data_IF_765163456314
#
_entry.id   IF_765163456314
#
_cell.length_a   1.000
_cell.length_b   1.000
_cell.length_c   1.000
_cell.angle_alpha   90.00
_cell.angle_beta   90.00
_cell.angle_gamma   90.00
#
_symmetry.space_group_name_H-M   'P 1'
#
loop_
_entity.id
_entity.type
_entity.pdbx_description
1 polymer ?
#
# COMPACT_ATOMS: atom_id res chain seq x y z
N UNK A 1 -10.34 13.36 13.75
CA UNK A 1 -9.29 13.82 15.17
C UNK A 1 -7.84 13.67 13.72
N UNK A 2 -6.77 14.37 13.29
CA UNK A 2 -5.80 13.46 12.81
C UNK A 2 -4.60 13.48 13.90
N UNK A 3 -3.88 12.54 13.55
CA UNK A 3 -3.16 11.52 14.39
C UNK A 3 -1.61 12.19 14.46
N UNK A 4 -0.99 12.08 15.47
CA UNK A 4 0.01 12.77 15.80
C UNK A 4 1.40 11.67 15.67
N UNK A 5 1.73 11.68 14.14
CA UNK A 5 3.17 10.67 13.74
C UNK A 5 4.40 11.33 13.93
N UNK A 6 4.26 11.87 14.80
CA UNK A 6 5.90 12.97 15.03
C UNK A 6 7.09 11.82 16.08
N UNK A 7 6.24 11.23 16.85
CA UNK A 7 7.12 9.70 17.76
C UNK A 7 7.11 8.63 16.83
N UNK A 8 6.94 8.40 15.30
CA UNK A 8 7.47 7.70 14.11
C UNK A 8 8.73 8.26 13.29
N UNK A 9 9.82 7.26 14.08
CA UNK A 9 10.83 7.77 13.32
C UNK A 9 11.21 7.51 12.12
N UNK A 10 12.33 7.65 10.94
CA UNK A 10 12.83 7.10 9.82
C UNK A 10 14.03 6.01 10.82
N UNK A 11 14.06 5.15 10.08
CA UNK A 11 14.79 3.58 10.64
C UNK A 11 14.31 2.83 11.30
N UNK A 12 12.96 3.42 12.35
CA UNK A 12 12.36 2.29 13.40
C UNK A 12 11.64 1.06 12.58
N UNK A 13 11.59 0.37 13.46
CA UNK A 13 11.01 -1.11 13.35
C UNK A 13 9.58 -0.72 13.71
N UNK A 14 8.80 -0.87 13.27
CA UNK A 14 7.15 -0.72 13.92
C UNK A 14 6.32 -2.11 13.08
N UNK A 15 5.38 -2.66 14.44
CA UNK A 15 4.47 -3.74 13.80
C UNK A 15 3.09 -2.64 12.91
N UNK A 16 2.74 -3.55 12.08
CA UNK A 16 1.05 -3.32 11.32
C UNK A 16 -0.20 -4.07 11.99
N UNK A 17 -1.17 -3.56 12.67
CA UNK A 17 -2.10 -4.28 12.65
C UNK A 17 -3.36 -3.60 11.74
N UNK A 18 -4.19 -4.38 11.04
CA UNK A 18 -5.42 -4.28 10.25
C UNK A 18 -6.68 -4.82 11.29
N UNK A 19 -7.63 -4.52 11.27
CA UNK A 19 -9.15 -4.65 11.66
C UNK A 19 -10.09 -4.44 11.51
N UNK A 20 -10.81 -5.43 11.22
CA UNK A 20 -12.44 -5.25 10.57
C UNK A 20 -12.95 -4.40 11.57
N UNK A 21 -14.41 -3.70 10.93
CA UNK A 21 -14.88 -2.64 11.73
C UNK A 21 -15.92 -3.10 12.41
N UNK A 22 -15.79 -4.23 13.15
CA UNK A 22 -16.48 -5.07 14.45
C UNK A 22 -15.28 -4.90 15.53
N UNK A 23 -14.19 -4.44 15.15
CA UNK A 23 -12.62 -4.55 15.94
C UNK A 23 -12.14 -5.83 16.01
N UNK A 24 -12.75 -6.42 15.03
CA UNK A 24 -11.83 -8.17 15.23
C UNK A 24 -10.06 -7.82 14.27
N UNK A 25 -9.13 -8.33 15.23
CA UNK A 25 -7.74 -7.81 15.09
C UNK A 25 -7.58 -9.19 13.84
N UNK A 26 -7.91 -8.43 12.27
CA UNK A 26 -7.82 -9.66 10.92
C UNK A 26 -6.10 -10.19 10.81
N UNK A 27 -5.41 -9.33 10.90
CA UNK A 27 -4.39 -9.42 10.70
C UNK A 27 -2.81 -8.32 11.10
N UNK A 28 -1.33 -9.00 11.46
CA UNK A 28 -0.65 -8.49 11.81
C UNK A 28 0.44 -8.79 10.99
N UNK A 29 1.60 -7.50 10.97
CA UNK A 29 2.84 -7.39 10.27
C UNK A 29 3.40 -7.06 11.45
N UNK A 30 4.92 -7.84 11.73
CA UNK A 30 5.85 -7.36 12.85
C UNK A 30 7.20 -7.32 11.93
N UNK A 31 7.84 -6.03 12.50
CA UNK A 31 9.00 -5.89 12.21
C UNK A 31 8.85 -5.00 10.34
N UNK A 32 8.38 -3.88 10.29
CA UNK A 32 7.82 -3.51 8.94
C UNK A 32 8.83 -1.84 9.45
N UNK A 33 10.04 -1.98 8.49
CA UNK A 33 10.71 -0.88 8.66
C UNK A 33 10.35 0.52 8.17
N UNK A 34 10.26 1.59 9.02
CA UNK A 34 9.75 2.63 8.52
C UNK A 34 11.10 2.98 7.34
N UNK A 35 10.85 3.75 6.42
CA UNK A 35 11.79 4.14 5.36
C UNK A 35 11.61 5.96 5.42
N UNK A 36 10.32 6.25 5.34
CA UNK A 36 10.25 7.95 5.25
C UNK A 36 8.88 8.14 6.20
N UNK A 37 8.76 9.23 6.38
CA UNK A 37 7.85 9.92 7.35
C UNK A 37 7.77 11.20 6.66
N UNK A 38 6.59 11.80 6.50
CA UNK A 38 6.58 13.68 6.54
C UNK A 38 5.03 13.65 6.86
N UNK A 39 4.54 15.23 6.56
CA UNK A 39 3.39 15.43 7.04
C UNK A 39 2.41 14.69 6.65
N UNK A 40 2.63 13.96 4.86
CA UNK A 40 1.56 13.97 4.19
C UNK A 40 0.90 12.03 4.47
N UNK A 41 2.48 11.65 4.63
CA UNK A 41 2.51 10.05 4.25
C UNK A 41 3.34 9.61 5.48
N UNK A 42 3.36 8.16 5.10
CA UNK A 42 4.54 6.87 5.32
C UNK A 42 4.65 6.34 4.87
N UNK A 43 6.12 5.89 4.44
CA UNK A 43 6.16 4.69 3.97
C UNK A 43 7.51 3.37 4.73
N UNK A 44 6.72 2.23 4.58
CA UNK A 44 7.20 1.16 4.86
C UNK A 44 7.81 0.40 4.26
N UNK A 45 9.33 -0.22 4.40
CA UNK A 45 9.67 -1.01 3.56
C UNK A 45 9.73 -2.68 4.65
N UNK A 46 9.37 -3.90 3.92
CA UNK A 46 8.84 -5.21 4.14
C UNK A 46 9.67 -6.12 3.97
N UNK A 47 10.31 -6.51 4.48
CA UNK A 47 11.24 -7.85 3.90
C UNK A 47 11.51 -8.94 4.72
N UNK A 48 11.20 -10.05 5.10
CA UNK A 48 11.25 -10.85 6.04
C UNK A 48 10.32 -10.54 7.42
N UNK A 49 9.47 -9.89 6.93
CA UNK A 49 8.01 -9.27 7.84
C UNK A 49 7.17 -10.37 7.69
N UNK A 50 6.96 -11.09 9.09
CA UNK A 50 6.05 -11.93 9.85
C UNK A 50 4.64 -11.31 9.38
N UNK A 51 4.16 -12.39 9.26
CA UNK A 51 2.11 -11.94 8.97
C UNK A 51 1.46 -13.36 9.60
N UNK A 52 0.88 -12.20 10.44
CA UNK A 52 -0.09 -13.86 11.18
C UNK A 52 -1.52 -13.29 10.81
N UNK A 53 -2.40 -14.00 10.19
CA UNK A 53 -3.62 -13.60 9.90
C UNK A 53 -4.49 -14.87 11.19
N UNK A 54 -5.55 -14.10 11.32
CA UNK A 54 -6.44 -14.60 12.68
C UNK A 54 -7.91 -14.99 12.32
N UNK A 55 -8.13 -14.67 10.97
CA UNK A 55 -9.41 -15.69 10.56
C UNK A 55 -9.74 -16.93 10.51
N UNK A 56 -10.44 -17.55 11.17
CA UNK A 56 -11.39 -18.75 11.41
C UNK A 56 -9.92 -19.71 11.67
N UNK A 57 -8.90 -19.88 11.28
CA UNK A 57 -7.49 -20.42 11.65
C UNK A 57 -6.18 -19.28 11.99
N UNK A 58 -5.23 -19.27 12.88
CA UNK A 58 -4.25 -18.82 12.47
C UNK A 58 -3.31 -19.24 11.47
N UNK A 59 -2.96 -18.15 10.82
CA UNK A 59 -1.91 -18.78 9.46
C UNK A 59 -1.17 -17.74 9.92
N UNK A 60 0.14 -18.45 9.71
CA UNK A 60 1.42 -17.44 9.84
C UNK A 60 2.50 -17.89 8.27
N UNK A 61 2.51 -16.66 7.95
CA UNK A 61 4.13 -16.55 6.87
C UNK A 61 4.76 -15.60 6.76
N UNK A 62 5.59 -15.10 5.63
CA UNK A 62 6.52 -13.77 5.81
C UNK A 62 6.80 -13.48 4.29
N UNK A 63 7.43 -11.85 4.35
CA UNK A 63 7.34 -11.50 2.94
C UNK A 63 8.61 -12.01 2.78
N UNK A 64 8.80 -12.64 1.77
CA UNK A 64 10.03 -13.35 0.98
C UNK A 64 10.66 -12.36 -0.27
N UNK A 65 10.16 -11.40 -0.57
CA UNK A 65 10.52 -10.59 -1.48
C UNK A 65 10.09 -8.89 -0.98
N UNK A 66 11.09 -8.06 -1.58
CA UNK A 66 10.50 -6.84 -0.71
C UNK A 66 9.58 -6.11 -1.18
N UNK A 67 8.92 -5.29 -0.21
CA UNK A 67 8.23 -4.56 -0.69
C UNK A 67 7.50 -3.15 0.28
N UNK A 68 7.39 -2.08 -0.82
CA UNK A 68 7.04 -0.66 0.17
C UNK A 68 5.41 -0.53 0.08
N UNK A 69 5.22 -0.53 1.13
CA UNK A 69 4.06 0.28 2.17
C UNK A 69 3.96 1.42 2.13
N UNK A 70 3.32 2.14 1.46
CA UNK A 70 2.73 3.47 1.35
C UNK A 70 1.13 3.71 2.34
N UNK A 71 1.18 4.40 3.41
CA UNK A 71 0.27 4.56 3.89
C UNK A 71 0.08 6.40 4.16
N UNK A 72 -0.68 6.88 3.69
CA UNK A 72 -1.18 8.26 3.40
C UNK A 72 -1.78 8.22 5.03
N UNK A 73 -1.56 9.47 5.32
CA UNK A 73 -2.20 9.88 6.73
C UNK A 73 -3.58 10.47 6.40
N UNK A 74 -4.32 11.12 5.84
CA UNK A 74 -5.73 11.75 5.34
C UNK A 74 -5.89 11.16 4.03
N UNK A 75 -5.91 9.81 3.44
CA UNK A 75 -6.82 9.22 3.15
C UNK A 75 -7.48 7.53 3.06
N UNK A 76 -8.39 7.72 3.03
CA UNK A 76 -9.04 6.23 3.46
C UNK A 76 -8.58 4.98 2.66
N UNK A 77 -6.92 4.89 2.09
CA UNK A 77 -6.26 3.72 2.14
C UNK A 77 -4.88 3.54 2.19
N UNK A 78 -4.69 2.74 1.92
CA UNK A 78 -3.01 1.96 1.67
C UNK A 78 -2.83 1.13 0.80
N UNK A 79 -1.10 1.53 0.50
CA UNK A 79 -0.95 0.55 -0.67
C UNK A 79 0.38 -0.14 -0.58
N UNK A 80 0.65 -1.35 -0.95
CA UNK A 80 1.32 -2.23 -0.87
C UNK A 80 2.19 -2.30 -2.23
N UNK A 81 3.38 -1.76 -2.37
CA UNK A 81 4.14 -2.24 -3.99
C UNK A 81 4.81 -3.44 -3.85
N UNK A 82 4.49 -4.72 -4.08
CA UNK A 82 5.44 -5.68 -3.94
C UNK A 82 6.60 -5.86 -5.52
N UNK A 83 7.66 -5.93 -5.02
CA UNK A 83 9.03 -5.70 -6.27
C UNK A 83 9.19 -6.97 -6.76
N UNK A 84 8.66 -7.30 -7.64
CA UNK A 84 8.94 -8.43 -8.31
C UNK A 84 9.85 -8.54 -8.85
N UNK A 85 11.19 -9.08 -9.21
CA UNK A 85 12.29 -9.04 -9.69
C UNK A 85 12.39 -9.33 -10.90
N UNK A 86 11.08 -10.20 -11.63
CA UNK A 86 10.98 -10.69 -13.03
C UNK A 86 9.75 -10.20 -13.47
N UNK A 87 9.09 -10.13 -12.75
CA UNK A 87 7.57 -9.93 -13.25
C UNK A 87 6.92 -8.21 -13.14
N UNK A 88 7.57 -7.70 -12.45
CA UNK A 88 7.48 -6.21 -12.19
C UNK A 88 6.87 -5.30 -11.01
N UNK A 89 5.77 -4.63 -11.06
CA UNK A 89 5.43 -4.11 -9.37
C UNK A 89 3.90 -4.48 -9.30
N UNK A 90 3.35 -5.32 -8.48
CA UNK A 90 2.52 -6.03 -7.97
C UNK A 90 1.81 -4.84 -6.87
N UNK A 91 0.60 -4.23 -7.10
CA UNK A 91 0.16 -3.54 -6.31
C UNK A 91 -1.33 -3.79 -5.68
N UNK A 92 -1.54 -3.67 -4.71
CA UNK A 92 -2.60 -4.05 -3.84
C UNK A 92 -2.76 -2.87 -2.89
N UNK A 93 -3.91 -2.35 -3.12
CA UNK A 93 -4.38 -1.30 -2.23
C UNK A 93 -5.71 -1.32 -1.89
N UNK A 94 -5.42 -1.37 -0.28
CA UNK A 94 -6.46 -2.03 0.39
C UNK A 94 -7.46 -0.86 1.23
N UNK A 95 -9.08 -0.96 0.51
CA UNK A 95 -9.25 0.80 1.10
C UNK A 95 -9.27 0.34 2.53
N UNK A 96 -9.27 1.52 3.63
CA UNK A 96 -8.96 0.92 4.87
C UNK A 96 -9.75 2.73 5.56
N UNK A 97 -9.48 2.58 6.69
CA UNK A 97 -9.51 3.78 7.99
C UNK A 97 -8.12 4.83 7.42
N UNK A 98 -8.37 5.79 7.84
CA UNK A 98 -6.86 6.90 8.17
C UNK A 98 -6.17 5.80 9.33
N UNK A 99 -4.66 5.92 9.38
CA UNK A 99 -4.10 5.27 10.03
C UNK A 99 -4.12 6.11 11.88
N UNK A 100 -3.85 5.19 12.41
CA UNK A 100 -3.31 5.96 13.69
C UNK A 100 -1.89 5.28 14.06
N UNK A 101 -1.28 5.65 15.22
CA UNK A 101 -0.06 5.05 15.44
C UNK A 101 0.74 4.94 17.14
N UNK A 102 0.10 4.33 17.60
CA UNK A 102 -0.12 3.86 19.29
C UNK A 102 0.65 2.94 19.16
N UNK A 103 1.82 2.67 20.85
CA UNK A 103 2.39 1.57 21.28
C UNK A 103 3.44 0.80 20.24
N UNK A 104 4.05 1.81 19.43
CA UNK A 104 4.70 1.21 18.53
C UNK A 104 4.38 0.37 17.18
N UNK A 105 3.16 0.81 17.04
CA UNK A 105 2.27 -0.36 16.25
C UNK A 105 1.33 1.16 15.37
N UNK A 106 1.21 1.00 14.23
CA UNK A 106 0.27 2.01 13.29
C UNK A 106 -0.92 0.64 12.73
N UNK A 107 -1.90 1.42 13.70
CA UNK A 107 -3.39 0.88 13.35
C UNK A 107 -4.06 1.29 11.91
N UNK A 108 -5.18 0.02 11.71
CA UNK A 108 -6.03 0.95 10.48
C UNK A 108 -6.84 0.10 10.48
N UNK A 109 -8.41 0.09 10.38
CA UNK A 109 -9.49 -0.61 9.40
C UNK A 109 -9.66 -1.15 8.58
N UNK A 110 -9.85 -2.41 8.01
CA UNK A 110 -9.99 -2.59 6.57
C UNK A 110 -11.43 -2.39 6.55
N UNK A 111 -11.77 -2.19 5.21
CA UNK A 111 -13.20 -1.83 4.99
C UNK A 111 -13.68 -2.87 3.77
N UNK A 112 -12.60 -4.21 3.43
CA UNK A 112 -13.22 -5.41 2.90
C UNK A 112 -13.07 -4.76 1.27
N UNK A 113 -12.65 -4.41 1.06
CA UNK A 113 -12.79 -3.52 -0.55
C UNK A 113 -11.66 -3.39 -1.12
N UNK A 114 -11.04 -4.04 -1.59
CA UNK A 114 -9.95 -4.14 -2.60
C UNK A 114 -9.77 -3.69 -3.88
N UNK A 115 -8.27 -2.81 -4.32
CA UNK A 115 -8.08 -2.88 -5.53
C UNK A 115 -6.50 -3.54 -5.79
N UNK A 116 -6.37 -4.22 -7.35
CA UNK A 116 -5.49 -5.04 -7.75
C UNK A 116 -4.50 -4.58 -8.68
N UNK A 117 -3.57 -4.08 -8.98
CA UNK A 117 -3.24 -3.87 -10.80
C UNK A 117 -1.87 -4.69 -10.60
N UNK A 118 -1.47 -5.28 -11.62
CA UNK A 118 -0.20 -6.36 -12.14
C UNK A 118 0.01 -5.82 -13.19
N UNK A 119 1.79 -6.53 -13.65
CA UNK A 119 2.13 -6.03 -14.68
C UNK A 119 1.14 -6.50 -16.04
N UNK A 120 0.85 -5.84 -17.28
CA UNK A 120 -0.23 -6.02 -18.34
C UNK A 120 -1.66 -6.58 -17.75
N UNK A 121 -1.79 -6.41 -16.98
CA UNK A 121 -3.46 -6.35 -16.24
C UNK A 121 -3.83 -4.96 -15.92
N UNK A 122 -5.33 -4.80 -16.44
CA UNK A 122 -5.78 -3.70 -15.72
C UNK A 122 -6.31 -3.67 -14.27
N UNK A 123 -6.45 -2.66 -13.78
CA UNK A 123 -7.00 -2.15 -12.67
C UNK A 123 -8.51 -3.13 -12.50
N UNK A 124 -8.17 -4.03 -10.95
CA UNK A 124 -9.48 -5.11 -10.61
C UNK A 124 -9.37 -4.68 -9.01
N UNK A 125 -10.95 -3.89 -9.53
CA UNK A 125 -11.61 -4.43 -7.83
C UNK A 125 -12.01 -5.69 -7.35
N UNK A 126 -11.50 -6.46 -6.51
CA UNK A 126 -11.52 -7.67 -5.80
C UNK A 126 -12.79 -7.47 -4.03
N UNK A 127 -12.47 -8.62 -4.20
CA UNK A 127 -13.44 -8.99 -2.29
C UNK A 127 -14.46 -8.63 -2.41
N UNK A 128 -15.03 -8.04 -3.19
CA UNK A 128 -16.56 -7.87 -3.42
C UNK A 128 -17.42 -8.40 -2.90
N UNK A 129 -17.40 -9.27 -3.14
CA UNK A 129 -18.89 -10.68 -2.13
C UNK A 129 -18.65 -10.44 -0.42
N UNK A 130 -16.79 -10.23 -0.28
CA UNK A 130 -16.63 -9.95 1.67
C UNK A 130 -16.97 -8.88 1.22
N UNK A 131 -16.98 -7.40 0.76
CA UNK A 131 -17.24 -6.16 1.14
C UNK A 131 -19.20 -6.52 0.94
N UNK A 132 -19.37 -7.17 -0.25
CA UNK A 132 -21.68 -6.80 0.47
C UNK A 132 -21.61 -7.65 1.71
N UNK A 133 -21.02 -8.79 1.93
CA UNK A 133 -21.47 -9.59 3.22
C UNK A 133 -21.39 -8.27 4.47
N UNK A 134 -19.58 -8.18 4.43
CA UNK A 134 -19.48 -7.53 5.84
C UNK A 134 -20.37 -6.50 5.99
N UNK A 135 -20.49 -5.65 5.10
CA UNK A 135 -22.27 -4.03 4.93
C UNK A 135 -23.29 -4.59 5.81
N UNK A 136 -23.71 -5.97 5.34
CA UNK A 136 -24.68 -6.03 6.14
C UNK A 136 -24.46 -6.68 7.37
N UNK A 137 -23.66 -7.86 7.65
CA UNK A 137 -23.24 -8.31 9.02
C UNK A 137 -22.75 -7.08 10.15
N UNK A 138 -21.94 -6.62 9.47
CA UNK A 138 -21.24 -5.41 10.51
C UNK A 138 -22.05 -4.08 11.03
N UNK A 139 -23.14 -4.07 9.90
CA UNK A 139 -23.87 -2.64 9.62
C UNK A 139 -23.60 -1.13 9.75
N UNK A 140 -22.46 -1.73 8.20
CA UNK A 140 -21.89 -0.30 8.12
C UNK A 140 -22.72 0.88 7.93
N UNK A 141 -22.53 1.92 8.14
CA UNK A 141 -23.13 3.05 8.50
C UNK A 141 -22.80 3.96 6.69
N UNK A 142 -24.15 4.52 6.68
CA UNK A 142 -24.34 4.68 5.07
C UNK A 142 -23.11 5.80 5.11
N UNK A 143 -22.06 6.79 5.78
CA UNK A 143 -21.27 7.74 5.74
C UNK A 143 -20.20 6.84 4.86
N UNK A 144 -19.99 5.51 6.02
CA UNK A 144 -18.63 4.57 5.55
C UNK A 144 -18.88 4.17 4.36
N UNK A 145 -19.97 3.50 3.95
CA UNK A 145 -20.19 3.08 2.11
C UNK A 145 -19.81 4.41 1.62
N UNK A 146 -20.00 5.20 1.57
CA UNK A 146 -20.50 6.78 0.56
C UNK A 146 -18.50 6.70 1.01
N UNK A 147 -18.11 6.78 2.19
CA UNK A 147 -16.60 6.98 2.05
C UNK A 147 -15.60 5.71 1.33
N UNK A 148 -16.26 4.63 1.54
CA UNK A 148 -15.18 3.63 0.34
C UNK A 148 -15.37 3.84 -0.71
N UNK A 149 -16.67 4.49 -1.30
CA UNK A 149 -16.73 4.39 -3.05
C UNK A 149 -16.21 5.22 -3.40
N UNK A 150 -16.06 6.77 -2.62
CA UNK A 150 -15.15 8.36 -2.99
C UNK A 150 -14.09 8.00 -2.68
N UNK A 151 -13.23 6.66 -2.30
CA UNK A 151 -11.94 6.59 -2.12
C UNK A 151 -11.82 5.28 -3.47
N UNK A 152 -12.47 4.36 -3.47
CA UNK A 152 -11.86 3.99 -5.06
C UNK A 152 -12.46 5.19 -5.83
N UNK A 153 -13.18 6.16 -6.51
CA UNK A 153 -12.65 6.44 -7.18
C UNK A 153 -11.43 7.34 -7.23
N UNK A 154 -11.55 7.77 -6.33
CA UNK A 154 -9.71 8.33 -5.89
C UNK A 154 -8.80 7.48 -6.52
N UNK A 155 -8.31 6.17 -6.36
CA UNK A 155 -7.48 5.13 -6.40
C UNK A 155 -7.80 5.31 -7.95
N UNK A 156 -9.20 5.07 -8.60
CA UNK A 156 -8.80 4.93 -9.65
C UNK A 156 -8.27 6.52 -10.70
N UNK A 157 -8.45 7.41 -10.07
CA UNK A 157 -8.25 8.93 -10.83
C UNK A 157 -6.87 8.60 -10.11
N UNK A 158 -5.96 8.04 -9.35
CA UNK A 158 -4.96 8.51 -9.09
C UNK A 158 -4.02 7.18 -10.04
N UNK A 159 -4.52 6.21 -10.82
CA UNK A 159 -4.11 4.63 -11.17
C UNK A 159 -4.25 5.86 -12.77
N UNK A 160 -5.47 6.50 -13.07
CA UNK A 160 -5.32 6.88 -14.39
C UNK A 160 -4.08 8.19 -14.56
N UNK A 161 -4.28 9.37 -13.88
CA UNK A 161 -3.69 10.35 -13.94
C UNK A 161 -1.27 9.59 -13.31
N UNK A 162 -1.68 8.54 -13.19
CA UNK A 162 -0.20 7.75 -13.51
C UNK A 162 0.30 8.52 -11.76
N UNK A 163 -0.39 8.74 -10.59
CA UNK A 163 -0.01 9.69 -9.44
C UNK A 163 0.40 8.91 -8.21
N UNK A 164 1.45 9.65 -7.20
CA UNK A 164 1.39 9.23 -6.11
C UNK A 164 2.30 7.75 -6.83
N UNK A 165 1.99 6.78 -5.60
CA UNK A 165 2.40 5.46 -5.98
C UNK A 165 2.68 4.98 -7.38
N UNK A 166 1.25 5.00 -8.43
CA UNK A 166 1.58 4.43 -9.51
C UNK A 166 2.85 5.57 -10.50
N UNK A 167 3.19 6.84 -10.01
CA UNK A 167 4.25 7.64 -10.39
C UNK A 167 5.79 6.99 -10.94
N UNK A 168 6.29 6.85 -11.38
CA UNK A 168 7.69 5.60 -11.80
C UNK A 168 9.09 6.78 -11.05
N UNK A 169 8.68 7.99 -11.41
CA UNK A 169 9.95 8.90 -10.43
C UNK A 169 9.44 9.13 -9.22
N UNK A 170 8.17 8.65 -8.59
CA UNK A 170 8.13 8.74 -7.19
C UNK A 170 8.57 7.57 -6.63
N UNK A 171 8.47 5.94 -7.04
CA UNK A 171 8.95 4.93 -7.27
C UNK A 171 10.15 4.70 -7.02
N UNK A 172 11.14 4.77 -7.93
CA UNK A 172 12.59 5.46 -8.07
C UNK A 172 12.88 6.40 -7.05
N UNK A 173 12.35 7.04 -6.57
CA UNK A 173 12.91 7.94 -5.24
C UNK A 173 12.90 7.04 -4.08
N UNK A 174 11.86 6.16 -4.00
CA UNK A 174 12.07 4.92 -2.78
C UNK A 174 12.51 3.69 -2.90
N UNK A 175 13.11 3.32 -4.17
CA UNK A 175 14.34 2.49 -4.39
C UNK A 175 15.47 3.07 -4.07
N UNK A 176 15.92 4.33 -4.29
CA UNK A 176 17.15 4.92 -4.29
C UNK A 176 17.36 5.00 -2.62
N UNK A 177 16.23 5.54 -1.82
CA UNK A 177 15.92 5.61 -0.76
C UNK A 177 16.89 3.72 0.03
N UNK A 178 16.01 2.67 -0.22
CA UNK A 178 16.34 1.79 0.00
C UNK A 178 17.71 1.07 -0.71
N UNK A 179 18.63 1.71 -1.29
CA UNK A 179 19.43 1.29 -1.86
C UNK A 179 20.99 1.62 -0.94
N UNK A 180 20.33 3.09 -0.77
CA UNK A 180 21.57 4.02 0.04
C UNK A 180 21.59 3.87 1.27
N UNK A 181 20.27 2.92 2.13
CA UNK A 181 20.21 2.52 3.13
C UNK A 181 20.55 0.63 3.12
N UNK A 182 20.89 0.06 2.30
CA UNK A 182 21.77 -1.13 2.18
C UNK A 182 20.56 -2.29 2.56
N UNK A 183 19.00 -1.53 2.18
CA UNK A 183 18.12 -2.81 2.22
C UNK A 183 17.47 -3.39 1.05
N UNK A 184 18.25 -3.38 0.27
CA UNK A 184 18.43 -3.85 -1.01
C UNK A 184 19.92 -3.64 -2.21
N UNK A 185 20.23 -4.64 -2.68
CA UNK A 185 21.29 -4.65 -3.55
C UNK A 185 21.15 -4.24 -4.21
N UNK A 186 22.34 -3.23 -4.95
CA UNK A 186 22.21 -2.12 -6.00
C UNK A 186 22.05 -3.24 -7.32
N UNK A 187 22.37 -4.46 -7.46
CA UNK A 187 22.47 -5.23 -8.61
C UNK A 187 20.31 -5.37 -8.91
N UNK A 188 19.86 -5.43 -7.63
CA UNK A 188 18.90 -6.03 -7.85
C UNK A 188 17.94 -4.76 -8.12
N UNK A 189 18.54 -3.66 -7.67
CA UNK A 189 17.95 -2.10 -8.40
C UNK A 189 18.05 -1.80 -9.97
N UNK A 190 19.54 -2.35 -10.12
CA UNK A 190 19.72 -1.97 -11.60
C UNK A 190 19.31 -2.74 -12.40
N UNK A 191 18.89 -3.69 -11.88
CA UNK A 191 17.82 -4.75 -12.92
C UNK A 191 16.26 -4.16 -13.00
N UNK A 192 15.81 -4.21 -11.76
CA UNK A 192 14.66 -3.88 -11.62
C UNK A 192 14.00 -2.45 -12.37
N UNK A 193 14.99 -1.36 -12.24
CA UNK A 193 14.59 -0.21 -12.54
C UNK A 193 14.88 -0.36 -14.17
N UNK A 194 15.91 -0.84 -14.84
CA UNK A 194 15.79 -1.49 -16.29
C UNK A 194 14.62 -2.30 -17.05
N UNK A 195 14.18 -3.10 -16.49
CA UNK A 195 12.99 -3.37 -16.83
C UNK A 195 11.37 -2.83 -16.23
N UNK A 196 11.62 -2.76 -15.41
CA UNK A 196 10.23 -2.08 -14.56
C UNK A 196 10.14 -0.49 -15.42
N UNK A 197 10.82 0.23 -14.81
CA UNK A 197 10.65 1.86 -14.03
C UNK A 197 10.85 2.30 -15.56
N UNK A 198 12.03 2.49 -16.62
CA UNK A 198 12.34 2.56 -17.52
C UNK A 198 11.20 2.31 -18.58
N UNK A 199 10.18 1.35 -18.40
CA UNK A 199 9.12 0.82 -19.40
C UNK A 199 8.15 1.62 -19.23
N UNK A 200 7.84 2.02 -18.19
CA UNK A 200 6.68 2.64 -17.19
C UNK A 200 6.85 4.30 -17.54
N UNK A 201 8.27 4.91 -17.66
CA UNK A 201 8.62 6.05 -17.83
C UNK A 201 8.10 6.23 -19.10
N UNK A 202 8.39 5.42 -20.18
CA UNK A 202 8.24 5.22 -21.50
C UNK A 202 6.60 5.33 -22.02
N UNK A 203 5.69 4.83 -21.36
CA UNK A 203 4.34 4.45 -21.77
C UNK A 203 3.78 5.82 -21.18
N UNK A 204 4.05 6.12 -20.08
CA UNK A 204 3.67 7.59 -19.20
C UNK A 204 3.98 8.66 -20.20
N UNK A 205 5.53 9.34 -20.97
CA UNK A 205 5.65 10.16 -21.56
C UNK A 205 4.37 9.66 -22.72
N UNK A 206 4.57 8.83 -23.74
CA UNK A 206 3.70 8.55 -24.92
C UNK A 206 2.40 8.82 -24.02
N UNK A 207 1.95 8.27 -23.53
CA UNK A 207 0.27 8.79 -22.95
C UNK A 207 0.12 10.68 -22.63
N UNK A 208 1.25 11.54 -22.24
CA UNK A 208 1.51 12.35 -21.71
C UNK A 208 1.45 13.37 -22.65
N UNK A 209 2.17 13.11 -23.84
CA UNK A 209 2.17 13.67 -25.45
C UNK A 209 0.89 13.37 -26.12
N UNK A 210 0.10 12.65 -26.04
CA UNK A 210 -1.41 12.64 -26.62
C UNK A 210 -2.28 13.49 -25.75
N UNK A 211 -2.12 13.64 -24.15
CA UNK A 211 -3.20 14.35 -23.71
C UNK A 211 -2.88 15.87 -23.98
N UNK A 212 -1.60 16.55 -24.40
CA UNK A 212 -1.61 18.03 -24.79
C UNK A 212 -1.55 18.21 -26.17
N UNK A 213 -2.64 17.29 -26.67
CA UNK A 213 -2.82 17.43 -28.28
C UNK A 213 -4.48 17.77 -28.60
#
# INVERSE_FOLDING_TARGET
MEWDFKNLKVGQMVDVQAYKFNGFLYRQWNSAKVIFNNSRHIVLFLCNTKVSEYEKNLNRWKYTENALWFIPKNSYFNAILLLKKNTGIYHYINIASKPIFEDGTIKFIDFDLDVKCYPEKELQIVDRDEFAKNIVQMKYPENLKKIVFEELKNIVSLYTDYAYFFNPEILGYYLDILVKDKLIEKRFYDNFIKRNVQKYNEEFDMFSDLMKK
#
